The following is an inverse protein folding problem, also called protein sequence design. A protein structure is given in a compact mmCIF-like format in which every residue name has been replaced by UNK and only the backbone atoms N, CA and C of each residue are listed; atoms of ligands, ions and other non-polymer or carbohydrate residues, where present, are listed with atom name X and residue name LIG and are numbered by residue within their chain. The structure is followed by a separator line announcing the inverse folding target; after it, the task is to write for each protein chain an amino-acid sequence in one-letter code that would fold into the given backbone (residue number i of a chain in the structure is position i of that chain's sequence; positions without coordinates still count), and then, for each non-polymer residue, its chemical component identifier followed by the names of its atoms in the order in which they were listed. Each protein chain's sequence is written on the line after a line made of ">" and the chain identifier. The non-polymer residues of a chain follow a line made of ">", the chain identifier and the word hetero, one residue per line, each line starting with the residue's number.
data_IF_911140636537
#
_entry.id   IF_911140636537
#
_cell.length_a   1.000
_cell.length_b   1.000
_cell.length_c   1.000
_cell.angle_alpha   90.00
_cell.angle_beta   90.00
_cell.angle_gamma   90.00
#
_symmetry.space_group_name_H-M   'P 1'
#
loop_
_entity.id
_entity.type
_entity.pdbx_description
1 polymer ?
#
# COMPACT_ATOMS: atom_id res chain seq x y z
N UNK A 1 -26.14 2.35 5.67
CA UNK A 1 -26.43 2.78 4.17
C UNK A 1 -25.62 2.49 3.46
N UNK A 2 -25.82 1.14 2.88
CA UNK A 2 -24.48 0.01 1.96
C UNK A 2 -24.57 0.34 0.77
N UNK A 3 -23.43 0.74 0.36
CA UNK A 3 -23.46 1.41 -1.40
C UNK A 3 -22.80 0.42 -2.03
N UNK A 4 -22.98 -1.09 -1.85
CA UNK A 4 -22.42 -1.47 -2.66
C UNK A 4 -23.67 -1.56 -3.85
N UNK A 5 -22.92 -0.97 -5.06
CA UNK A 5 -23.39 -1.06 -6.37
C UNK A 5 -23.00 -2.65 -6.99
N UNK A 6 -24.37 -3.09 -7.86
CA UNK A 6 -23.60 -4.30 -8.03
C UNK A 6 -23.07 -4.30 -9.05
N UNK A 7 -22.08 -5.09 -9.46
CA UNK A 7 -21.12 -4.87 -10.51
C UNK A 7 -21.90 -5.95 -11.00
N UNK A 8 -23.01 -4.75 -12.04
CA UNK A 8 -24.05 -5.45 -13.49
C UNK A 8 -22.48 -5.85 -14.37
N UNK A 9 -22.94 -7.12 -14.66
CA UNK A 9 -21.65 -7.59 -15.53
C UNK A 9 -23.04 -7.90 -16.59
N UNK A 10 -22.87 -6.57 -17.64
CA UNK A 10 -22.96 -6.10 -18.87
C UNK A 10 -22.65 -7.17 -19.94
N UNK A 11 -23.07 -8.48 -19.80
CA UNK A 11 -22.20 -9.27 -21.08
C UNK A 11 -22.78 -9.23 -22.83
N UNK A 12 -22.04 -9.18 -23.17
CA UNK A 12 -22.27 -8.80 -24.86
C UNK A 12 -23.13 -9.21 -25.33
N UNK A 13 -24.34 -8.89 -25.69
CA UNK A 13 -25.70 -9.83 -26.67
C UNK A 13 -25.06 -10.86 -27.28
N UNK A 14 -26.30 -11.94 -27.46
CA UNK A 14 -25.35 -13.50 -28.20
C UNK A 14 -25.42 -12.98 -29.84
N UNK A 15 -25.70 -12.05 -29.76
CA UNK A 15 -25.70 -11.44 -31.47
C UNK A 15 -24.37 -10.31 -31.78
N UNK A 16 -22.99 -10.13 -30.33
CA UNK A 16 -21.67 -9.98 -30.69
C UNK A 16 -21.14 -9.83 -31.93
N UNK A 17 -21.60 -11.20 -32.51
CA UNK A 17 -20.91 -10.99 -33.78
C UNK A 17 -20.46 -10.63 -35.04
N UNK A 18 -22.17 -9.93 -35.02
CA UNK A 18 -22.76 -9.24 -36.03
C UNK A 18 -22.30 -7.32 -36.22
N UNK A 19 -21.89 -7.48 -34.69
CA UNK A 19 -21.43 -6.22 -34.23
C UNK A 19 -20.06 -5.45 -34.98
N UNK A 20 -20.14 -4.01 -35.75
CA UNK A 20 -19.21 -3.56 -36.40
C UNK A 20 -17.84 -3.49 -35.31
N UNK A 21 -16.70 -3.74 -36.20
CA UNK A 21 -15.53 -3.81 -34.66
C UNK A 21 -15.82 -2.63 -33.92
N UNK A 22 -15.56 -1.49 -34.48
CA UNK A 22 -15.16 0.14 -34.12
C UNK A 22 -16.19 -0.07 -32.54
N UNK A 23 -17.41 -0.52 -32.99
CA UNK A 23 -18.27 -0.52 -31.47
C UNK A 23 -17.93 -1.66 -30.87
N UNK A 24 -17.47 -2.82 -31.22
CA UNK A 24 -16.83 -3.56 -30.07
C UNK A 24 -15.58 -2.91 -29.16
N UNK A 25 -14.82 -2.22 -29.88
CA UNK A 25 -13.88 -1.80 -29.18
C UNK A 25 -14.29 -0.28 -28.09
N UNK A 26 -15.53 0.47 -28.72
CA UNK A 26 -16.24 1.43 -28.12
C UNK A 26 -16.32 0.69 -26.38
N UNK A 27 -16.96 -0.70 -27.16
CA UNK A 27 -17.73 -0.90 -25.40
C UNK A 27 -17.06 -1.96 -24.61
N UNK A 28 -15.59 -1.99 -25.50
CA UNK A 28 -14.78 -3.00 -24.16
C UNK A 28 -13.67 -1.57 -23.53
N UNK A 29 -13.77 -0.89 -24.17
CA UNK A 29 -13.18 0.30 -23.81
C UNK A 29 -14.06 1.38 -22.41
N UNK A 30 -14.95 1.63 -22.64
CA UNK A 30 -16.30 1.63 -21.99
C UNK A 30 -16.17 0.59 -20.58
N UNK A 31 -16.37 -0.56 -20.73
CA UNK A 31 -16.19 -2.00 -19.95
C UNK A 31 -14.80 -1.67 -18.92
N UNK A 32 -13.56 -1.34 -19.84
CA UNK A 32 -12.79 -1.23 -18.90
C UNK A 32 -12.40 -0.23 -18.61
N UNK A 33 -12.92 1.01 -18.98
CA UNK A 33 -12.81 2.44 -17.86
C UNK A 33 -13.26 2.01 -16.53
N UNK A 34 -12.34 2.79 -16.11
CA UNK A 34 -12.34 2.85 -14.61
C UNK A 34 -12.69 4.06 -13.80
N UNK A 35 -14.04 3.82 -13.26
CA UNK A 35 -13.94 5.59 -13.13
C UNK A 35 -13.63 6.02 -12.25
N UNK A 36 -14.02 7.30 -11.88
CA UNK A 36 -13.34 8.11 -11.04
C UNK A 36 -13.62 7.78 -9.49
N UNK A 37 -15.08 7.14 -9.37
CA UNK A 37 -14.95 7.19 -8.13
C UNK A 37 -14.68 5.77 -7.86
N UNK A 38 -14.29 4.64 -8.43
CA UNK A 38 -13.69 3.48 -8.32
C UNK A 38 -11.94 3.68 -8.02
N UNK A 39 -11.86 4.82 -8.71
CA UNK A 39 -10.42 5.44 -8.65
C UNK A 39 -10.07 5.70 -7.48
N UNK A 40 -10.54 6.75 -7.10
CA UNK A 40 -10.69 7.32 -5.58
C UNK A 40 -10.73 6.24 -4.13
N UNK A 41 -11.93 5.22 -4.40
CA UNK A 41 -12.30 4.45 -3.83
C UNK A 41 -11.42 2.98 -3.87
N UNK A 42 -10.50 3.04 -4.33
CA UNK A 42 -9.58 1.97 -4.51
C UNK A 42 -8.18 3.01 -4.16
N UNK A 43 -7.93 4.00 -4.31
CA UNK A 43 -6.92 4.42 -3.61
C UNK A 43 -7.14 4.75 -2.41
N UNK A 44 -7.96 4.93 -1.68
CA UNK A 44 -8.92 4.92 0.06
C UNK A 44 -8.61 3.27 0.27
N UNK A 45 -8.57 2.52 -0.69
CA UNK A 45 -8.50 1.04 0.24
C UNK A 45 -6.98 0.77 0.00
N UNK A 46 -6.39 1.51 -1.08
CA UNK A 46 -4.26 0.91 -1.19
C UNK A 46 -4.02 1.74 0.40
N UNK A 47 -4.74 2.74 0.74
CA UNK A 47 -4.52 3.23 2.13
C UNK A 47 -4.94 2.13 3.39
N UNK A 48 -5.69 0.87 3.36
CA UNK A 48 -5.97 -0.13 4.30
C UNK A 48 -5.16 -1.63 3.72
N UNK A 49 -3.76 -1.85 4.32
CA UNK A 49 -2.91 -2.83 4.01
C UNK A 49 -3.75 -3.90 4.27
N UNK A 50 -5.20 -4.45 4.96
CA UNK A 50 -5.83 -5.45 4.64
C UNK A 50 -7.57 -5.11 4.60
N UNK A 51 -7.85 -4.34 4.03
CA UNK A 51 -8.97 -4.17 3.97
C UNK A 51 -10.01 -3.77 5.27
N UNK A 52 -9.10 -3.67 6.65
CA UNK A 52 -9.77 -3.51 7.72
C UNK A 52 -9.65 -1.71 7.62
N UNK A 53 -10.53 -1.40 8.87
CA UNK A 53 -10.52 -0.21 8.93
C UNK A 53 -9.31 0.26 10.01
N UNK A 54 -8.18 0.75 10.28
CA UNK A 54 -7.44 1.01 10.40
C UNK A 54 -7.27 2.07 12.25
N UNK A 55 -7.75 1.07 13.16
CA UNK A 55 -7.82 2.25 14.15
C UNK A 55 -6.65 2.71 14.74
N UNK A 56 -6.39 4.05 15.86
CA UNK A 56 -5.61 4.36 15.89
C UNK A 56 -4.57 4.08 17.07
N UNK A 57 -3.59 3.80 16.96
CA UNK A 57 -3.02 3.25 18.01
C UNK A 57 -2.83 3.84 19.07
N UNK A 58 -2.65 2.89 20.52
CA UNK A 58 -2.48 3.17 22.37
C UNK A 58 -1.01 3.81 21.67
N UNK A 59 0.15 4.29 20.88
CA UNK A 59 1.01 4.71 21.28
C UNK A 59 0.90 6.16 20.60
N UNK A 60 -0.11 6.55 19.89
CA UNK A 60 -0.47 7.79 18.82
C UNK A 60 0.17 9.37 19.95
N UNK A 61 -0.23 9.08 21.40
CA UNK A 61 -0.30 10.62 21.97
C UNK A 61 1.09 10.28 22.60
N UNK A 62 1.69 9.21 22.97
CA UNK A 62 2.61 8.43 23.84
C UNK A 62 3.90 8.94 23.11
N UNK A 63 3.87 8.22 22.03
CA UNK A 63 4.92 7.99 21.67
C UNK A 63 6.57 9.23 21.57
N UNK A 64 7.33 8.76 22.42
CA UNK A 64 8.69 9.05 22.52
C UNK A 64 9.47 9.44 21.28
N UNK A 65 10.09 10.60 20.83
CA UNK A 65 10.89 10.65 19.83
C UNK A 65 11.97 11.25 19.84
N UNK A 66 13.53 10.42 19.92
CA UNK A 66 14.55 10.85 20.22
C UNK A 66 14.74 11.90 18.99
N UNK A 67 15.92 12.55 20.15
CA UNK A 67 16.47 13.39 19.32
C UNK A 67 17.74 13.58 18.77
N UNK A 68 17.95 12.72 18.11
CA UNK A 68 19.60 12.51 17.62
C UNK A 68 20.12 12.83 16.49
N UNK A 69 19.64 14.21 16.04
CA UNK A 69 19.77 15.41 14.75
C UNK A 69 20.05 14.93 13.44
N UNK A 70 19.00 13.56 12.78
CA UNK A 70 18.85 12.80 12.11
C UNK A 70 17.76 13.54 11.41
N UNK A 71 18.27 13.79 9.86
CA UNK A 71 17.32 14.26 8.65
C UNK A 71 17.20 13.15 7.66
N UNK A 72 15.68 12.54 7.60
CA UNK A 72 15.46 11.87 6.62
C UNK A 72 15.54 13.21 5.69
N UNK A 73 16.18 12.28 4.03
CA UNK A 73 16.05 12.92 2.99
C UNK A 73 15.01 12.21 2.04
N UNK A 74 14.29 13.28 0.80
CA UNK A 74 12.31 13.14 0.73
C UNK A 74 13.14 11.56 -0.57
N UNK A 75 13.75 11.27 -0.64
CA UNK A 75 14.64 10.45 -1.72
C UNK A 75 15.67 9.16 -1.44
N UNK A 76 16.32 8.55 -2.09
CA UNK A 76 17.44 8.08 -2.08
C UNK A 76 17.75 7.17 -0.97
N UNK A 77 16.30 6.32 -0.11
CA UNK A 77 16.47 5.61 1.44
C UNK A 77 17.52 4.50 0.55
N UNK A 78 18.11 3.79 1.78
CA UNK A 78 18.31 2.65 1.68
C UNK A 78 18.43 2.09 3.31
N UNK A 79 18.19 0.75 3.03
CA UNK A 79 18.32 -0.22 4.61
C UNK A 79 19.64 0.38 5.33
N UNK A 80 19.95 -0.17 6.24
CA UNK A 80 20.62 0.78 7.59
C UNK A 80 21.81 -0.24 7.52
N UNK A 81 21.01 -1.92 7.55
CA UNK A 81 22.15 -3.04 7.69
C UNK A 81 21.85 -3.96 6.02
N UNK A 82 21.65 -3.81 5.29
CA UNK A 82 21.59 -4.30 3.69
C UNK A 82 21.62 -3.51 2.52
N UNK A 83 21.53 -4.18 1.48
CA UNK A 83 21.76 -3.44 0.26
C UNK A 83 20.15 -2.95 -0.26
N UNK A 84 18.94 -3.63 0.21
CA UNK A 84 17.57 -3.09 -0.29
C UNK A 84 17.28 -1.78 -0.30
N UNK A 85 17.02 -1.18 -1.17
CA UNK A 85 16.35 0.21 -1.44
C UNK A 85 14.78 0.27 -1.80
N UNK A 86 14.37 -0.41 -1.70
CA UNK A 86 12.70 -0.49 -1.64
C UNK A 86 12.33 -1.36 -0.64
N UNK A 87 10.91 -1.43 -0.27
CA UNK A 87 10.07 -2.43 0.86
C UNK A 87 10.95 -1.34 2.61
N UNK A 88 11.01 -0.19 2.24
CA UNK A 88 12.26 0.55 3.87
C UNK A 88 10.77 1.25 4.73
N UNK A 89 11.06 0.86 5.64
CA UNK A 89 10.33 1.43 6.86
C UNK A 89 11.07 2.29 8.08
N UNK A 90 10.76 3.46 8.33
CA UNK A 90 11.42 4.80 8.53
C UNK A 90 10.64 4.09 10.13
N UNK A 91 11.73 4.20 11.18
CA UNK A 91 10.99 4.45 12.82
C UNK A 91 10.27 5.55 13.15
N UNK A 92 9.68 5.50 14.02
CA UNK A 92 9.11 6.86 14.24
C UNK A 92 9.69 7.60 15.72
N UNK A 93 10.57 6.79 16.31
CA UNK A 93 11.09 6.94 17.63
C UNK A 93 12.37 7.24 17.56
N UNK A 94 13.06 6.60 16.45
CA UNK A 94 15.05 6.79 16.58
C UNK A 94 15.21 7.39 14.89
N UNK A 95 14.35 7.50 13.78
CA UNK A 95 14.48 7.83 12.46
C UNK A 95 15.72 6.97 11.71
N UNK A 96 15.59 5.04 12.58
CA UNK A 96 16.21 4.24 11.68
C UNK A 96 15.15 3.94 10.47
N UNK A 97 16.18 3.46 9.03
CA UNK A 97 15.69 3.26 8.27
C UNK A 97 16.03 2.01 7.88
N UNK A 98 14.69 1.21 7.81
CA UNK A 98 15.32 -0.82 7.73
C UNK A 98 13.84 -1.53 7.04
N UNK A 99 14.63 -2.38 6.46
CA UNK A 99 13.92 -3.10 5.15
C UNK A 99 12.52 -4.10 5.60
N UNK A 100 11.63 -4.23 5.42
CA UNK A 100 10.51 -5.54 5.89
C UNK A 100 10.87 -6.36 6.13
N UNK A 101 9.85 -7.59 6.58
CA UNK A 101 10.27 -8.68 6.61
C UNK A 101 10.38 -9.04 5.47
N UNK A 102 10.75 -10.71 5.65
CA UNK A 102 11.00 -12.28 4.71
C UNK A 102 9.87 -12.81 4.08
N UNK A 103 9.10 -12.39 3.53
CA UNK A 103 8.16 -13.63 2.90
C UNK A 103 8.55 -15.27 2.64
N UNK A 104 7.57 -16.13 3.04
CA UNK A 104 7.32 -17.10 3.10
C UNK A 104 8.18 -17.87 1.17
N UNK A 105 7.37 -17.14 0.43
CA UNK A 105 7.69 -17.37 -0.68
C UNK A 105 9.41 -16.59 -1.28
N UNK A 106 10.09 -16.12 -0.56
CA UNK A 106 11.59 -15.48 -1.27
C UNK A 106 11.53 -14.16 -1.09
N UNK A 107 10.05 -13.14 -1.07
CA UNK A 107 9.88 -12.25 -1.68
C UNK A 107 10.32 -10.86 -0.31
N UNK A 108 10.03 -9.64 -0.35
CA UNK A 108 10.06 -8.98 0.81
C UNK A 108 11.07 -8.38 1.51
N UNK A 109 11.75 -8.23 2.62
CA UNK A 109 12.67 -7.41 3.02
C UNK A 109 13.43 -8.72 3.74
N UNK A 110 14.61 -8.45 4.27
CA UNK A 110 15.34 -9.05 4.99
C UNK A 110 15.24 -8.86 7.17
N UNK A 111 14.33 -8.52 7.03
CA UNK A 111 13.53 -8.64 8.89
C UNK A 111 14.51 -7.31 9.31
N UNK A 112 15.21 -6.68 8.83
CA UNK A 112 15.74 -5.85 9.83
C UNK A 112 14.67 -4.78 10.77
N UNK A 113 13.59 -3.84 10.08
CA UNK A 113 12.54 -3.51 11.08
C UNK A 113 12.50 -4.10 11.80
N UNK A 114 11.73 -5.33 11.57
CA UNK A 114 11.54 -6.02 12.74
C UNK A 114 12.24 -6.42 13.74
N UNK A 115 13.54 -7.20 13.64
CA UNK A 115 14.64 -7.24 14.45
C UNK A 115 14.76 -5.91 15.30
N UNK A 116 15.09 -5.17 15.08
CA UNK A 116 15.22 -3.59 15.47
C UNK A 116 13.90 -3.20 16.34
N UNK A 117 12.84 -3.78 15.72
CA UNK A 117 11.79 -3.44 17.55
C UNK A 117 11.92 -4.46 18.11
N UNK A 118 12.42 -5.73 17.95
CA UNK A 118 12.53 -6.63 19.10
C UNK A 118 13.84 -6.31 19.58
N UNK A 119 14.79 -5.41 19.39
CA UNK A 119 15.99 -4.67 20.02
C UNK A 119 15.58 -3.86 20.45
N UNK A 120 14.88 -2.86 20.21
CA UNK A 120 14.47 -1.26 20.93
C UNK A 120 13.48 -1.06 21.77
N UNK A 121 12.01 -2.08 21.27
CA UNK A 121 10.57 -2.15 21.15
C UNK A 121 10.20 -0.70 20.97
N UNK A 122 10.61 0.21 19.79
CA UNK A 122 10.01 1.09 19.15
C UNK A 122 8.78 0.72 18.44
N UNK A 123 7.63 1.39 18.81
CA UNK A 123 6.32 0.27 17.80
C UNK A 123 6.05 0.74 17.06
N UNK A 124 6.43 2.05 16.34
CA UNK A 124 6.05 2.50 15.58
C UNK A 124 6.73 3.03 14.08
N UNK A 125 6.26 2.77 12.87
CA UNK A 125 7.09 2.88 11.72
C UNK A 125 6.00 3.52 10.18
N UNK A 126 7.03 4.00 9.64
CA UNK A 126 5.79 4.53 8.13
C UNK A 126 6.61 4.05 7.32
N UNK A 127 5.99 3.43 6.51
CA UNK A 127 6.50 2.69 5.05
C UNK A 127 6.79 4.26 4.21
N UNK A 128 7.99 4.11 3.81
CA UNK A 128 9.00 5.10 2.97
C UNK A 128 8.38 4.71 1.20
#
# INVERSE_FOLDING_TARGET
>A
MDASYPNIIIAYPEEADKLPEHVKKSADAIIAAESAFLKEERAAMNATWNGEIRQITKHAETLEQLNNERKIPPNGWKCEQCDLKDNLWLNLTDGSILCGRKFFDGTGGNNHAVEHYYKTKYPLAVKL
#
